data_IF_745253734316
#
_entry.id   IF_745253734316
#
_cell.length_a   1.000
_cell.length_b   1.000
_cell.length_c   1.000
_cell.angle_alpha   90.00
_cell.angle_beta   90.00
_cell.angle_gamma   90.00
#
_symmetry.space_group_name_H-M   'P 1'
#
loop_
_entity.id
_entity.type
_entity.pdbx_description
1 polymer ?
#
# COMPACT_ATOMS: atom_id res chain seq x y z
N UNK A 1 -10.25 9.34 1.81
CA UNK A 1 -8.93 8.45 2.61
C UNK A 1 -9.18 9.14 4.27
N UNK A 2 -8.32 7.98 5.10
CA UNK A 2 -8.89 7.58 6.31
C UNK A 2 -8.95 9.03 6.68
N UNK A 3 -7.56 9.80 6.91
CA UNK A 3 -7.68 11.27 6.80
C UNK A 3 -8.79 12.43 7.67
N UNK A 4 -9.77 11.84 6.43
CA UNK A 4 -10.74 12.98 6.73
C UNK A 4 -12.26 12.46 7.67
N UNK A 5 -12.19 10.83 7.63
CA UNK A 5 -13.24 9.88 8.14
C UNK A 5 -13.54 10.65 9.32
N UNK A 6 -12.73 10.77 10.24
CA UNK A 6 -13.69 10.73 11.81
C UNK A 6 -13.69 12.85 11.76
N UNK A 7 -12.84 13.10 11.39
CA UNK A 7 -12.98 14.70 11.38
C UNK A 7 -14.59 15.46 10.38
N UNK A 8 -14.74 14.53 9.26
CA UNK A 8 -15.76 14.69 9.16
C UNK A 8 -17.01 14.11 9.65
N UNK A 9 -17.20 13.30 10.36
CA UNK A 9 -17.77 12.59 11.38
C UNK A 9 -18.34 13.56 12.63
N UNK A 10 -16.86 14.02 13.21
CA UNK A 10 -17.18 14.78 14.15
C UNK A 10 -17.67 16.13 13.93
N UNK A 11 -17.44 16.65 12.89
CA UNK A 11 -17.74 17.92 12.55
C UNK A 11 -19.12 17.91 11.58
N UNK A 12 -20.46 16.63 11.99
CA UNK A 12 -21.23 16.15 11.40
C UNK A 12 -21.68 16.30 9.96
N UNK A 13 -20.58 16.36 8.89
CA UNK A 13 -20.67 16.40 7.50
C UNK A 13 -21.14 14.95 7.36
N UNK A 14 -20.72 13.56 7.62
CA UNK A 14 -20.89 12.66 7.30
C UNK A 14 -22.20 12.67 7.95
N UNK A 15 -23.15 11.75 7.70
CA UNK A 15 -24.26 10.93 8.67
C UNK A 15 -23.68 9.43 9.33
N UNK A 16 -23.65 9.85 10.70
CA UNK A 16 -22.72 8.46 10.78
C UNK A 16 -23.56 7.17 10.91
N UNK A 17 -24.87 7.49 11.38
CA UNK A 17 -26.06 6.47 11.44
C UNK A 17 -26.74 5.56 9.90
N UNK A 18 -26.34 6.83 9.06
CA UNK A 18 -26.85 5.65 7.84
C UNK A 18 -25.51 4.74 7.34
N UNK A 19 -24.27 5.56 7.51
CA UNK A 19 -22.82 5.03 6.79
C UNK A 19 -22.99 3.22 8.14
N UNK A 20 -23.20 3.57 9.40
CA UNK A 20 -23.25 2.55 10.28
C UNK A 20 -24.21 0.97 9.64
N UNK A 21 -25.54 2.22 9.49
CA UNK A 21 -26.59 1.04 8.67
C UNK A 21 -26.10 0.05 7.92
N UNK A 22 -25.55 0.81 6.70
CA UNK A 22 -25.22 0.08 5.28
C UNK A 22 -23.89 -0.80 5.45
N UNK A 23 -22.61 -0.93 6.75
CA UNK A 23 -21.83 -1.43 7.16
C UNK A 23 -22.79 -2.50 7.90
N UNK A 24 -23.48 -2.68 8.95
CA UNK A 24 -24.29 -3.14 9.04
C UNK A 24 -25.35 -4.60 8.32
N UNK A 25 -26.26 -3.97 7.03
CA UNK A 25 -26.84 -4.65 6.60
C UNK A 25 -25.72 -5.22 5.47
N UNK A 26 -24.67 -5.15 5.40
CA UNK A 26 -23.43 -5.94 4.15
C UNK A 26 -23.16 -6.99 5.01
N UNK A 27 -23.19 -6.87 6.76
CA UNK A 27 -22.87 -7.83 7.43
C UNK A 27 -21.41 -7.44 7.91
N UNK A 28 -21.15 -6.80 8.86
CA UNK A 28 -19.82 -6.06 9.46
C UNK A 28 -18.29 -7.59 9.61
N UNK A 29 -18.89 -8.96 9.36
CA UNK A 29 -17.67 -10.14 10.19
C UNK A 29 -17.65 -10.02 8.47
N UNK A 30 -17.68 -9.22 7.06
CA UNK A 30 -17.35 -9.36 5.77
C UNK A 30 -16.17 -8.67 5.63
N UNK A 31 -15.99 -7.81 6.51
CA UNK A 31 -14.87 -6.67 6.15
C UNK A 31 -13.58 -6.73 7.38
N UNK A 32 -12.31 -6.20 6.58
CA UNK A 32 -11.71 -6.67 7.47
C UNK A 32 -11.49 -5.42 8.91
N UNK A 33 -11.62 -6.75 10.02
CA UNK A 33 -11.66 -5.78 11.12
C UNK A 33 -10.28 -4.23 11.51
N UNK A 34 -9.42 -4.43 10.88
CA UNK A 34 -8.68 -3.26 10.93
C UNK A 34 -9.41 -2.03 10.20
N UNK A 35 -9.47 -2.52 9.04
CA UNK A 35 -10.26 -1.04 8.14
C UNK A 35 -11.71 -0.46 8.95
N UNK A 36 -12.88 -1.09 9.49
CA UNK A 36 -13.40 -0.78 10.10
C UNK A 36 -13.49 -0.28 11.28
N UNK A 37 -12.53 -0.68 12.05
CA UNK A 37 -12.19 -0.15 13.52
C UNK A 37 -11.33 1.50 13.45
N UNK A 38 -10.24 1.46 11.86
CA UNK A 38 -9.76 3.27 11.53
C UNK A 38 -10.81 3.84 11.54
N UNK A 39 -12.29 3.48 11.08
CA UNK A 39 -13.82 4.39 10.76
C UNK A 39 -14.81 4.57 11.88
N UNK A 40 -14.43 3.71 13.20
CA UNK A 40 -14.84 3.95 14.28
C UNK A 40 -14.85 5.12 15.15
N UNK A 41 -16.23 5.78 15.42
CA UNK A 41 -16.93 6.96 16.05
C UNK A 41 -17.68 5.73 16.83
N UNK A 42 -17.05 5.84 18.45
CA UNK A 42 -18.07 5.67 19.76
C UNK A 42 -18.32 3.69 18.79
N UNK A 43 -19.57 3.97 19.42
CA UNK A 43 -19.93 2.44 19.14
C UNK A 43 -20.53 1.50 17.63
N UNK A 44 -20.28 3.14 16.70
CA UNK A 44 -20.73 3.32 15.06
C UNK A 44 -19.61 3.40 14.24
N UNK A 45 -19.93 2.98 13.32
CA UNK A 45 -18.79 2.96 12.06
C UNK A 45 -18.98 4.16 10.88
N UNK A 46 -18.10 5.30 10.80
CA UNK A 46 -18.79 6.38 10.76
C UNK A 46 -18.46 6.21 8.97
N UNK A 47 -17.95 5.33 8.16
CA UNK A 47 -17.62 5.57 6.91
C UNK A 47 -17.82 4.14 6.14
N UNK A 48 -18.00 4.16 5.37
CA UNK A 48 -17.92 2.12 4.49
C UNK A 48 -16.40 2.11 3.69
N UNK A 49 -16.16 1.24 4.06
CA UNK A 49 -14.48 1.39 4.42
C UNK A 49 -14.72 0.08 2.34
N UNK A 50 -13.86 0.64 1.65
CA UNK A 50 -13.95 0.42 -0.09
C UNK A 50 -12.88 -0.47 -0.54
N UNK A 51 -11.70 -0.34 -0.12
CA UNK A 51 -10.27 -1.01 -0.77
C UNK A 51 -8.91 -0.48 0.26
N UNK A 52 -8.02 -0.58 -0.03
CA UNK A 52 -6.90 -0.23 0.41
C UNK A 52 -5.66 -0.94 0.02
N UNK A 53 -4.64 -0.08 0.76
CA UNK A 53 -2.92 -0.62 -0.28
C UNK A 53 -2.09 -0.33 1.02
N UNK A 54 -1.32 -1.01 1.23
CA UNK A 54 -0.27 -0.88 2.14
C UNK A 54 0.91 -0.67 1.08
N UNK A 55 1.79 -0.14 2.42
CA UNK A 55 3.65 0.35 1.28
C UNK A 55 4.30 -1.41 1.62
N UNK A 56 5.28 -1.15 0.91
CA UNK A 56 6.23 -2.67 1.00
C UNK A 56 7.24 -2.54 0.78
N UNK A 57 8.54 -3.08 0.53
CA UNK A 57 9.73 -2.73 -0.31
C UNK A 57 9.42 -3.60 -0.89
N UNK A 58 9.66 -2.82 -2.41
CA UNK A 58 10.24 -3.41 -3.63
C UNK A 58 11.30 -4.20 -4.04
N UNK A 59 11.91 -5.34 -4.22
CA UNK A 59 13.53 -5.40 -4.52
C UNK A 59 13.71 -6.63 -5.26
N UNK A 60 15.00 -6.34 -6.13
CA UNK A 60 15.40 -6.93 -7.95
C UNK A 60 15.62 -8.86 -6.49
N UNK A 61 15.17 -9.42 -6.55
CA UNK A 61 15.68 -10.87 -6.29
C UNK A 61 17.13 -11.65 -6.93
N UNK A 62 16.73 -11.13 -8.43
CA UNK A 62 18.16 -11.94 -9.04
C UNK A 62 19.23 -10.66 -8.75
N UNK A 63 19.42 -9.60 -8.51
CA UNK A 63 20.72 -9.11 -7.64
C UNK A 63 20.74 -9.52 -6.75
N UNK A 64 20.07 -9.19 -5.32
CA UNK A 64 20.10 -9.93 -4.25
C UNK A 64 20.71 -11.84 -4.43
N UNK A 65 20.25 -12.67 -5.36
CA UNK A 65 20.51 -13.99 -5.29
C UNK A 65 21.65 -13.73 -5.79
N UNK A 66 22.42 -12.95 -6.85
CA UNK A 66 23.57 -13.15 -7.14
C UNK A 66 24.50 -12.21 -6.44
N UNK A 67 24.35 -11.29 -5.36
CA UNK A 67 25.08 -10.89 -4.52
C UNK A 67 24.95 -11.46 -3.10
N UNK A 68 24.59 -12.70 -2.68
CA UNK A 68 24.22 -13.68 -1.49
C UNK A 68 23.96 -12.64 -0.84
N UNK A 69 22.84 -12.30 -0.56
CA UNK A 69 22.08 -11.73 0.21
C UNK A 69 20.79 -11.47 0.47
N UNK A 70 20.21 -12.19 1.98
CA UNK A 70 19.14 -11.89 2.27
C UNK A 70 18.19 -11.31 1.78
N UNK A 71 16.82 -11.92 1.84
CA UNK A 71 16.10 -11.13 1.31
C UNK A 71 15.76 -9.73 2.41
N UNK A 72 15.26 -8.19 1.81
CA UNK A 72 15.21 -7.34 2.72
C UNK A 72 14.13 -6.80 3.64
N UNK A 73 14.09 -7.86 4.63
CA UNK A 73 13.11 -8.11 5.44
C UNK A 73 12.94 -7.25 6.54
N UNK A 74 14.34 -6.44 6.86
CA UNK A 74 14.51 -5.90 8.07
C UNK A 74 15.42 -4.43 7.62
N UNK A 75 15.75 -3.95 8.64
CA UNK A 75 16.76 -2.85 7.82
C UNK A 75 18.08 -2.75 8.10
N UNK A 76 18.66 -4.28 8.91
CA UNK A 76 19.99 -4.52 8.25
C UNK A 76 19.75 -5.21 7.35
N UNK A 77 19.37 -6.05 6.49
CA UNK A 77 19.16 -6.50 5.48
C UNK A 77 19.00 -5.35 4.52
N UNK A 78 17.91 -4.12 4.32
CA UNK A 78 18.51 -3.16 3.89
C UNK A 78 19.88 -2.82 3.56
N UNK A 79 19.95 -2.47 4.66
CA UNK A 79 21.68 -1.79 5.24
C UNK A 79 22.70 -2.58 4.72
N UNK A 80 22.93 -3.76 4.50
CA UNK A 80 23.79 -4.72 3.47
C UNK A 80 23.35 -4.60 2.60
N UNK A 81 22.17 -4.78 2.30
CA UNK A 81 22.08 -4.54 0.76
C UNK A 81 22.52 -3.27 -0.17
N UNK A 82 22.20 -2.11 0.32
CA UNK A 82 23.03 -1.11 0.34
C UNK A 82 24.41 -0.95 -0.39
N UNK A 83 24.62 -1.15 1.29
CA UNK A 83 26.34 -1.11 0.81
C UNK A 83 26.79 -1.99 -0.26
N UNK A 84 26.17 -3.17 -0.27
CA UNK A 84 26.55 -4.46 -1.49
C UNK A 84 26.13 -3.99 -2.51
N UNK A 85 25.20 -3.23 -3.20
CA UNK A 85 24.89 -3.19 -4.13
C UNK A 85 24.62 -1.61 -4.85
N UNK A 86 25.71 -0.49 -4.04
CA UNK A 86 25.84 0.60 -4.49
C UNK A 86 26.70 0.72 -5.47
N UNK A 87 26.85 1.72 -6.37
CA UNK A 87 27.45 1.62 -7.77
C UNK A 87 28.15 1.27 -8.83
N UNK A 88 29.12 1.46 -9.46
CA UNK A 88 28.80 1.39 -11.16
C UNK A 88 27.32 1.89 -11.54
N UNK A 89 27.39 2.72 -11.13
CA UNK A 89 25.94 3.86 -11.72
C UNK A 89 24.56 3.28 -11.15
N UNK A 90 24.52 2.56 -9.92
CA UNK A 90 23.27 2.16 -9.55
C UNK A 90 23.13 2.58 -8.07
N UNK A 91 22.31 3.48 -7.72
CA UNK A 91 21.67 3.67 -6.28
C UNK A 91 21.45 2.65 -5.34
N UNK A 92 21.80 2.43 -4.95
CA UNK A 92 21.65 1.35 -3.55
C UNK A 92 19.73 1.50 -3.00
N UNK A 93 19.77 2.34 -2.82
CA UNK A 93 18.18 2.61 -2.68
C UNK A 93 17.30 3.54 -2.92
N UNK A 94 16.20 4.24 -3.60
CA UNK A 94 15.81 5.26 -3.88
C UNK A 94 14.34 5.15 -3.13
N UNK A 95 14.80 6.24 -2.40
CA UNK A 95 14.01 7.00 -0.99
C UNK A 95 13.09 8.11 -1.76
N UNK A 96 12.07 8.17 -0.89
CA UNK A 96 11.23 9.80 -1.10
C UNK A 96 11.43 10.83 -0.29
N UNK A 97 12.13 11.52 -1.03
CA UNK A 97 12.55 12.91 0.00
C UNK A 97 12.17 13.76 -0.30
N UNK A 98 10.89 14.52 -0.80
CA UNK A 98 10.36 15.45 -1.40
C UNK A 98 9.54 15.41 -0.41
N UNK A 99 9.44 16.88 0.39
CA UNK A 99 8.92 16.93 2.09
C UNK A 99 6.78 17.52 1.85
N UNK A 100 6.58 18.22 0.56
CA UNK A 100 5.53 18.39 0.57
C UNK A 100 4.95 17.42 -0.29
N UNK A 101 5.07 16.07 -0.41
CA UNK A 101 4.27 15.61 -0.85
C UNK A 101 3.81 14.39 0.34
N UNK A 102 2.98 13.64 -0.28
CA UNK A 102 2.24 12.61 0.93
C UNK A 102 3.22 11.36 0.64
N UNK A 103 3.75 10.85 -0.61
CA UNK A 103 4.37 9.79 -0.38
C UNK A 103 5.52 9.17 0.40
N UNK A 104 6.24 10.74 0.85
CA UNK A 104 7.27 11.24 1.53
C UNK A 104 6.46 10.60 2.94
N UNK A 105 5.57 10.48 3.78
CA UNK A 105 5.02 10.52 4.45
C UNK A 105 4.55 9.19 5.29
N UNK A 106 4.24 8.92 3.93
CA UNK A 106 3.70 7.39 3.80
C UNK A 106 4.56 6.42 3.91
N UNK A 107 5.78 6.62 3.05
CA UNK A 107 7.28 5.90 3.39
C UNK A 107 7.75 5.97 4.60
N UNK A 108 7.87 7.77 5.32
CA UNK A 108 8.49 7.82 6.84
C UNK A 108 7.45 6.76 7.55
N UNK A 109 6.43 7.31 7.42
CA UNK A 109 5.49 6.19 8.53
C UNK A 109 5.43 4.79 8.70
N UNK A 110 5.90 4.20 7.06
CA UNK A 110 6.21 2.71 6.71
C UNK A 110 7.70 2.49 7.77
N UNK A 111 8.43 3.09 7.51
CA UNK A 111 9.71 2.73 8.28
C UNK A 111 9.65 3.33 9.76
N UNK A 112 8.69 4.17 10.37
CA UNK A 112 8.21 4.50 12.20
C UNK A 112 7.45 3.15 12.46
N UNK A 113 6.77 2.83 11.81
CA UNK A 113 6.04 1.57 11.98
C UNK A 113 6.68 0.27 11.82
N UNK A 114 7.52 -0.32 11.01
CA UNK A 114 8.18 -1.53 11.07
C UNK A 114 8.99 -1.55 12.32
N UNK A 115 9.35 -0.49 13.08
CA UNK A 115 10.79 -0.03 14.46
C UNK A 115 9.51 0.37 15.48
N UNK A 116 8.41 0.00 15.11
CA UNK A 116 7.60 -0.06 16.32
C UNK A 116 7.18 1.16 17.22
N UNK A 117 7.17 2.34 16.34
CA UNK A 117 7.22 4.13 16.70
C UNK A 117 5.60 4.35 16.58
N UNK A 118 5.32 4.60 17.46
CA UNK A 118 3.88 5.13 17.92
C UNK A 118 3.58 6.42 18.04
N UNK A 119 3.64 7.76 17.44
CA UNK A 119 4.07 8.90 17.75
C UNK A 119 2.76 9.20 18.56
N UNK A 120 1.30 8.86 18.18
CA UNK A 120 0.71 9.15 18.97
C UNK A 120 -0.18 8.25 20.13
N UNK A 121 -0.71 8.15 20.90
CA UNK A 121 -1.45 6.93 21.94
C UNK A 121 -2.19 7.65 22.99
N UNK A 122 -3.68 7.10 22.56
CA UNK A 122 -4.56 7.61 23.25
C UNK A 122 -4.96 9.50 23.08
N UNK A 123 -4.50 9.73 22.28
CA UNK A 123 -4.64 11.11 21.67
C UNK A 123 -3.64 12.18 22.51
N UNK A 124 -2.76 11.61 23.07
CA UNK A 124 -1.27 12.01 23.38
C UNK A 124 -0.45 12.10 22.78
N UNK A 125 0.42 12.94 22.32
CA UNK A 125 1.82 12.94 21.22
C UNK A 125 2.54 11.88 22.37
N UNK A 126 3.59 11.22 22.18
CA UNK A 126 4.21 10.20 22.88
C UNK A 126 5.87 10.43 22.50
N UNK A 127 6.57 10.39 23.47
CA UNK A 127 8.21 10.47 23.54
C UNK A 127 8.48 8.81 22.93
N UNK A 128 9.43 9.25 21.47
CA UNK A 128 9.47 7.58 21.80
C UNK A 128 11.47 7.25 21.47
N UNK A 129 11.52 8.32 21.77
CA UNK A 129 13.46 8.35 21.94
C UNK A 129 14.13 7.31 21.03
N UNK A 130 14.61 5.92 21.38
CA UNK A 130 15.34 5.60 21.03
C UNK A 130 14.86 5.15 19.39
N UNK A 131 13.75 4.62 19.47
CA UNK A 131 13.16 4.04 18.42
C UNK A 131 12.57 5.08 17.66
N UNK A 132 12.49 6.18 17.45
CA UNK A 132 12.31 7.49 16.68
C UNK A 132 13.70 7.40 16.03
N UNK A 133 14.89 7.46 16.72
CA UNK A 133 16.08 7.68 16.33
C UNK A 133 16.99 6.79 15.80
N UNK A 134 16.65 5.52 16.06
CA UNK A 134 16.92 4.31 14.92
C UNK A 134 16.16 4.94 13.46
N UNK A 135 14.67 4.81 13.09
CA UNK A 135 14.09 4.91 12.59
C UNK A 135 14.44 6.45 11.53
N UNK A 136 14.76 7.09 12.06
CA UNK A 136 15.69 8.12 11.08
C UNK A 136 16.91 8.40 10.90
N UNK A 137 17.48 7.85 11.74
CA UNK A 137 18.72 7.14 11.14
C UNK A 137 18.66 5.78 10.19
N UNK A 138 18.03 5.09 10.17
CA UNK A 138 17.68 4.22 8.81
C UNK A 138 17.28 4.93 8.00
N UNK A 139 16.41 6.18 8.00
CA UNK A 139 15.52 6.41 6.62
C UNK A 139 17.13 7.48 6.13
N UNK A 140 17.80 8.04 7.03
CA UNK A 140 18.92 8.63 6.33
C UNK A 140 19.97 8.19 5.81
N UNK A 141 20.14 6.52 6.34
CA UNK A 141 20.87 5.38 5.47
C UNK A 141 20.29 5.30 3.84
N UNK A 142 19.16 5.30 4.10
CA UNK A 142 18.48 4.80 1.94
C UNK A 142 18.23 6.27 1.97
N UNK A 143 18.16 7.32 2.37
CA UNK A 143 18.08 8.67 1.53
C UNK A 143 19.63 8.76 1.06
N UNK A 144 20.86 8.79 2.06
CA UNK A 144 22.34 8.86 1.19
C UNK A 144 22.21 7.92 0.04
N UNK A 145 21.75 6.74 -0.01
CA UNK A 145 21.88 5.97 -1.41
C UNK A 145 20.97 5.81 -2.68
N UNK A 146 20.27 6.98 -2.64
CA UNK A 146 19.31 7.43 -3.38
C UNK A 146 20.05 8.90 -3.91
N UNK A 147 19.82 9.24 -5.39
CA UNK A 147 20.02 10.01 -5.97
C UNK A 147 19.86 11.65 -5.30
N UNK A 148 20.85 12.48 -5.40
CA UNK A 148 20.22 13.40 -5.18
C UNK A 148 18.92 14.33 -5.45
N UNK A 149 18.49 15.48 -4.79
CA UNK A 149 17.40 16.21 -5.16
C UNK A 149 16.13 15.73 -4.64
N UNK A 150 14.96 16.10 -4.85
CA UNK A 150 13.83 15.54 -4.63
C UNK A 150 12.78 14.85 -5.46
N UNK A 151 12.69 13.68 -4.39
CA UNK A 151 12.05 12.57 -5.00
C UNK A 151 11.24 11.95 -4.18
N UNK A 152 10.37 11.52 -5.11
CA UNK A 152 8.85 11.57 -4.94
C UNK A 152 8.49 10.66 -5.74
N UNK A 153 7.31 9.92 -5.51
CA UNK A 153 6.57 8.47 -6.08
C UNK A 153 7.08 8.18 -7.65
N UNK A 154 7.19 9.40 -8.83
CA UNK A 154 7.31 9.12 -9.97
C UNK A 154 8.93 8.44 -10.27
N UNK A 155 9.76 9.62 -9.76
CA UNK A 155 11.15 8.99 -9.94
C UNK A 155 11.89 7.62 -9.18
N UNK A 156 10.97 7.20 -7.86
CA UNK A 156 11.73 6.29 -7.18
C UNK A 156 10.90 5.01 -8.44
N UNK A 157 9.93 4.49 -9.16
CA UNK A 157 9.03 3.79 -10.24
C UNK A 157 10.10 4.03 -11.32
N UNK A 158 10.12 5.07 -11.60
CA UNK A 158 11.65 5.21 -12.83
C UNK A 158 12.79 4.93 -12.98
N UNK A 159 13.15 4.73 -11.77
CA UNK A 159 15.23 4.32 -11.33
C UNK A 159 14.55 2.60 -11.12
N UNK A 160 13.53 2.31 -11.03
CA UNK A 160 13.52 0.76 -10.40
C UNK A 160 13.24 0.10 -11.89
N UNK A 161 12.55 0.39 -12.54
CA UNK A 161 11.86 0.33 -14.15
C UNK A 161 12.96 0.63 -15.14
N UNK A 162 14.06 1.13 -14.43
CA UNK A 162 15.22 1.12 -15.46
C UNK A 162 16.36 0.53 -14.83
N UNK A 163 16.28 -0.05 -14.23
CA UNK A 163 17.14 -0.94 -13.15
C UNK A 163 18.19 -0.25 -12.69
N UNK A 164 18.37 1.11 -12.15
CA UNK A 164 18.85 1.86 -11.79
C UNK A 164 18.73 1.70 -10.09
N UNK A 165 18.20 0.80 -9.54
CA UNK A 165 18.28 0.55 -8.09
C UNK A 165 17.82 -0.55 -7.81
N UNK A 166 18.23 -1.40 -7.05
CA UNK A 166 17.70 -2.58 -6.32
C UNK A 166 16.08 -2.75 -5.70
N UNK A 167 16.39 -1.59 -4.87
CA UNK A 167 15.19 -1.50 -3.61
C UNK A 167 14.34 -0.33 -4.12
N UNK A 168 13.53 0.10 -3.29
CA UNK A 168 12.67 0.93 -3.41
C UNK A 168 11.12 0.69 -1.92
N UNK A 169 10.66 1.59 -1.45
CA UNK A 169 9.54 1.63 -0.98
C UNK A 169 8.32 1.79 -1.54
N UNK A 170 7.28 1.09 -1.90
CA UNK A 170 6.41 1.36 -2.81
C UNK A 170 4.77 0.80 -2.69
N UNK A 171 3.82 0.92 -3.31
CA UNK A 171 2.35 0.57 -3.13
C UNK A 171 2.46 -0.77 -4.04
N UNK A 172 1.68 -1.61 -4.03
CA UNK A 172 0.74 -2.29 -5.14
C UNK A 172 0.48 -2.07 -6.43
N UNK A 173 0.32 -0.66 -6.22
CA UNK A 173 0.14 -0.02 -7.27
C UNK A 173 1.04 -0.43 -8.51
N UNK A 174 2.24 -0.51 -8.39
CA UNK A 174 3.25 -1.01 -9.28
C UNK A 174 3.56 -2.29 -10.04
N UNK A 175 2.09 -3.15 -9.87
CA UNK A 175 2.27 -4.52 -9.76
C UNK A 175 2.17 -4.87 -11.20
N UNK A 176 0.91 -4.44 -11.42
CA UNK A 176 0.31 -4.28 -13.47
C UNK A 176 1.70 -3.20 -14.11
N UNK A 177 2.25 -2.64 -13.81
CA UNK A 177 3.35 -1.56 -14.65
C UNK A 177 4.63 -2.66 -14.17
N UNK A 178 5.09 -3.06 -13.30
CA UNK A 178 6.22 -4.05 -13.53
C UNK A 178 6.18 -5.04 -14.20
N UNK A 179 4.48 -5.52 -14.46
CA UNK A 179 4.20 -6.36 -15.30
C UNK A 179 4.46 -6.43 -17.14
N UNK A 180 4.07 -4.88 -17.28
CA UNK A 180 4.40 -4.65 -18.68
C UNK A 180 2.88 -4.61 -19.27
N UNK A 181 1.80 -4.45 -17.95
CA UNK A 181 0.57 -4.50 -18.62
C UNK A 181 -0.25 -3.19 -18.62
N UNK A 182 0.39 -1.92 -18.77
CA UNK A 182 -0.15 -0.29 -18.72
C UNK A 182 0.77 -0.05 -19.36
N UNK A 183 0.52 0.83 -20.17
CA UNK A 183 1.17 1.56 -21.60
C UNK A 183 1.79 2.97 -21.13
N UNK A 184 0.80 3.54 -20.22
CA UNK A 184 1.10 4.57 -19.54
C UNK A 184 2.34 4.65 -18.45
N UNK A 185 2.93 3.82 -18.31
CA UNK A 185 3.31 3.22 -17.28
C UNK A 185 4.57 2.31 -17.15
N UNK A 186 5.62 1.99 -18.59
CA UNK A 186 6.03 0.64 -19.02
C UNK A 186 7.66 0.59 -18.13
N UNK A 187 7.84 -0.63 -17.70
CA UNK A 187 9.26 -1.21 -17.69
C UNK A 187 10.16 -0.59 -18.96
N UNK A 188 11.23 0.24 -18.27
CA UNK A 188 12.41 0.64 -19.48
C UNK A 188 13.67 0.04 -19.18
N UNK A 189 13.65 -1.50 -18.37
CA UNK A 189 14.79 -2.16 -18.38
C UNK A 189 15.39 -2.73 -19.25
N UNK A 190 14.97 -3.01 -20.34
CA UNK A 190 14.66 -3.59 -21.91
C UNK A 190 14.17 -2.88 -23.35
N UNK A 191 14.24 -2.86 -23.91
CA UNK A 191 13.20 -2.30 -25.19
C UNK A 191 12.66 -2.36 -25.54
N UNK A 192 11.82 -3.77 -24.43
CA UNK A 192 10.04 -3.97 -24.78
C UNK A 192 9.10 -3.64 -23.72
N UNK A 193 8.41 -2.99 -23.93
CA UNK A 193 7.86 -2.34 -22.60
C UNK A 193 6.73 -3.20 -22.33
N UNK A 194 6.34 -4.43 -22.93
CA UNK A 194 5.16 -4.99 -22.65
C UNK A 194 6.40 -6.39 -22.40
N UNK A 195 7.12 -6.22 -21.75
CA UNK A 195 7.90 -7.67 -20.79
C UNK A 195 7.27 -7.74 -19.71
N UNK A 196 7.55 -8.68 -19.48
CA UNK A 196 7.23 -9.42 -17.43
C UNK A 196 8.42 -9.71 -17.07
N UNK A 197 9.69 -9.25 -17.93
CA UNK A 197 11.05 -9.47 -17.49
C UNK A 197 11.15 -8.92 -15.92
N UNK A 198 11.24 -7.94 -16.18
CA UNK A 198 11.38 -7.38 -14.36
C UNK A 198 10.20 -7.41 -13.33
N UNK A 199 9.02 -7.93 -13.69
CA UNK A 199 7.88 -8.66 -12.90
C UNK A 199 8.69 -9.67 -12.16
N UNK A 200 9.25 -10.86 -13.16
CA UNK A 200 9.45 -12.05 -12.97
C UNK A 200 11.10 -11.85 -11.86
N UNK A 201 11.15 -10.62 -11.86
CA UNK A 201 12.74 -10.79 -11.10
C UNK A 201 12.66 -9.86 -9.52
N UNK A 202 11.09 -9.08 -9.55
CA UNK A 202 10.62 -8.51 -8.63
C UNK A 202 10.36 -9.30 -7.13
N UNK A 203 10.59 -9.36 -6.25
CA UNK A 203 10.16 -9.11 -4.70
C UNK A 203 9.88 -8.70 -3.79
N UNK A 204 8.51 -8.91 -3.12
CA UNK A 204 8.09 -8.07 -2.34
C UNK A 204 8.18 -8.33 -0.94
N UNK A 205 8.43 -7.48 0.01
CA UNK A 205 8.57 -7.40 1.54
C UNK A 205 6.84 -6.56 2.39
N UNK A 206 6.40 -7.40 2.60
CA UNK A 206 5.02 -6.89 3.00
C UNK A 206 4.78 -6.49 4.46
N UNK A 207 5.87 -6.78 5.28
CA UNK A 207 5.80 -7.02 6.89
C UNK A 207 7.58 -6.43 7.27
N UNK A 208 7.92 -5.63 6.89
CA UNK A 208 9.20 -4.75 7.35
C UNK A 208 9.56 -4.65 9.16
N UNK A 209 10.57 -5.43 9.66
CA UNK A 209 11.53 -5.30 10.70
C UNK A 209 12.24 -4.30 11.18
N UNK A 210 11.95 -3.45 12.01
CA UNK A 210 13.11 -2.85 12.76
C UNK A 210 13.46 -3.31 13.88
N UNK A 211 14.71 -2.61 14.58
CA UNK A 211 15.29 -3.39 15.34
C UNK A 211 14.84 -3.37 16.64
N UNK A 212 13.38 -2.39 16.99
CA UNK A 212 13.08 -2.58 17.85
C UNK A 212 11.69 -3.13 17.88
N UNK A 213 11.48 -3.50 16.72
CA UNK A 213 10.06 -4.33 16.16
C UNK A 213 10.30 -5.81 15.89
N UNK A 214 10.47 -6.82 16.36
CA UNK A 214 10.71 -8.18 15.64
C UNK A 214 9.68 -8.32 14.77
N UNK A 215 8.51 -8.26 15.08
CA UNK A 215 7.41 -8.68 14.95
C UNK A 215 7.40 -8.05 13.15
N UNK A 216 7.65 -6.79 12.65
CA UNK A 216 7.47 -5.91 11.40
C UNK A 216 6.10 -5.25 11.63
N UNK A 217 5.95 -4.09 10.77
CA UNK A 217 4.88 -3.28 10.19
C UNK A 217 4.91 -3.30 9.17
N UNK A 218 3.43 -2.96 8.50
CA UNK A 218 3.49 -2.03 7.30
C UNK A 218 2.57 -0.77 7.45
N UNK A 219 2.88 -0.02 6.90
CA UNK A 219 1.83 1.55 6.59
C UNK A 219 0.33 1.00 5.80
N UNK A 220 -0.79 1.12 5.92
CA UNK A 220 -1.87 0.79 5.38
C UNK A 220 -2.75 2.48 5.11
N UNK A 221 -2.98 2.66 4.09
CA UNK A 221 -4.21 3.43 3.99
C UNK A 221 -5.68 2.60 3.29
N UNK A 222 -6.86 3.07 3.32
CA UNK A 222 -8.23 2.80 3.08
C UNK A 222 -8.87 3.82 2.38
N UNK A 223 -9.82 3.56 1.52
CA UNK A 223 -10.64 4.72 0.83
C UNK A 223 -11.90 4.17 1.49
N UNK A 224 -12.83 5.09 1.47
CA UNK A 224 -13.93 4.86 2.03
C UNK A 224 -15.32 5.71 1.75
N UNK A 225 -16.72 4.92 1.37
CA UNK A 225 -17.60 5.97 0.60
C UNK A 225 -17.95 6.70 2.18
N UNK A 226 -18.65 7.17 2.17
CA UNK A 226 -19.17 8.34 3.16
C UNK A 226 -20.24 9.15 2.65
N UNK A 227 -21.76 8.30 3.09
CA UNK A 227 -23.24 9.61 3.00
C UNK A 227 -22.87 10.55 4.29
N UNK A 228 -23.03 11.46 3.67
CA UNK A 228 -23.51 13.31 3.73
C UNK A 228 -24.06 13.34 4.75
N UNK A 229 -24.53 14.57 5.60
CA UNK A 229 -25.76 14.93 6.36
C UNK A 229 -26.64 15.40 5.36
N UNK A 230 -26.32 15.59 4.11
CA UNK A 230 -27.51 16.62 3.26
C UNK A 230 -27.51 15.95 1.99
N UNK A 231 -27.30 14.49 2.32
CA UNK A 231 -27.49 13.54 0.95
C UNK A 231 -28.97 13.14 1.11
N UNK A 232 -29.59 12.77 0.06
CA UNK A 232 -30.37 11.81 -0.23
C UNK A 232 -29.97 9.84 0.64
N UNK A 233 -30.32 9.89 1.83
CA UNK A 233 -30.00 8.69 2.84
C UNK A 233 -30.21 7.47 1.69
N UNK A 234 -31.57 7.18 1.02
CA UNK A 234 -31.79 5.96 0.95
C UNK A 234 -31.15 5.82 -0.45
N UNK A 235 -30.61 6.73 -1.56
CA UNK A 235 -30.17 6.64 -2.63
C UNK A 235 -28.85 6.33 -2.86
N UNK A 236 -28.21 6.86 -1.85
CA UNK A 236 -26.70 7.24 -1.27
C UNK A 236 -26.20 5.45 -0.70
N UNK A 237 -27.23 4.76 -0.17
CA UNK A 237 -27.42 3.93 0.77
C UNK A 237 -26.94 2.94 -0.35
N UNK A 238 -28.20 2.66 -1.28
CA UNK A 238 -28.38 1.65 -2.12
C UNK A 238 -26.98 1.87 -3.42
N UNK A 239 -26.51 2.88 -3.92
CA UNK A 239 -25.37 3.28 -4.57
C UNK A 239 -24.21 2.66 -4.04
N UNK A 240 -24.16 2.61 -2.46
CA UNK A 240 -22.82 1.95 -1.62
C UNK A 240 -23.38 0.62 -1.39
N UNK A 241 -24.60 0.01 -1.16
CA UNK A 241 -24.66 -1.32 -1.24
C UNK A 241 -24.13 -1.80 -2.47
N UNK A 242 -24.39 -1.48 -3.36
CA UNK A 242 -24.65 -2.29 -4.85
C UNK A 242 -23.20 -2.14 -4.98
N UNK A 243 -22.42 -1.01 -5.15
CA UNK A 243 -20.30 -1.00 -5.41
C UNK A 243 -20.04 -2.16 -4.24
N UNK A 244 -20.71 -2.17 -3.02
CA UNK A 244 -19.92 -2.91 -1.99
C UNK A 244 -20.43 -4.36 -1.90
N UNK A 245 -21.31 -4.89 -3.22
CA UNK A 245 -21.76 -6.14 -3.42
C UNK A 245 -21.85 -6.51 -4.91
N UNK A 246 -23.10 -6.35 -5.66
CA UNK A 246 -22.54 -6.84 -6.77
C UNK A 246 -21.79 -6.38 -7.93
N UNK A 247 -21.30 -5.09 -7.56
CA UNK A 247 -20.71 -4.23 -8.67
C UNK A 247 -19.00 -4.33 -7.61
N UNK A 248 -18.99 -4.91 -6.17
CA UNK A 248 -17.75 -4.78 -6.12
C UNK A 248 -16.43 -5.09 -6.77
N UNK A 249 -16.29 -6.49 -6.92
CA UNK A 249 -15.52 -7.07 -7.94
C UNK A 249 -15.24 -6.52 -9.36
N UNK A 250 -16.24 -5.62 -10.27
CA UNK A 250 -16.12 -4.54 -10.93
C UNK A 250 -15.24 -3.51 -10.35
N UNK A 251 -15.85 -3.08 -9.69
CA UNK A 251 -14.96 -1.43 -8.90
C UNK A 251 -13.97 -2.09 -8.17
N UNK A 252 -12.91 -3.09 -7.83
CA UNK A 252 -11.85 -3.35 -7.80
C UNK A 252 -10.96 -4.00 -9.11
N UNK A 253 -11.45 -4.00 -10.46
CA UNK A 253 -11.15 -4.05 -11.32
C UNK A 253 -11.05 -2.90 -12.51
N UNK A 254 -11.58 -1.59 -11.98
CA UNK A 254 -11.48 -0.73 -12.63
C UNK A 254 -10.22 0.43 -13.16
N UNK A 255 -9.42 -0.17 -11.63
CA UNK A 255 -8.33 0.64 -11.98
C UNK A 255 -7.57 -0.95 -11.48
N UNK A 256 -6.39 -0.98 -12.31
CA UNK A 256 -5.27 -2.25 -12.44
C UNK A 256 -3.91 -1.64 -11.92
N UNK A 257 -4.47 -1.20 -10.12
CA UNK A 257 -3.67 -0.20 -9.48
C UNK A 257 -3.38 -0.92 -8.20
N UNK A 258 -3.35 -2.66 -8.32
CA UNK A 258 -2.84 -2.79 -6.99
C UNK A 258 -3.87 -3.18 -5.86
N UNK A 259 -5.09 -2.42 -5.48
CA UNK A 259 -5.41 -2.17 -4.77
C UNK A 259 -6.81 -3.20 -3.99
N UNK A 260 -6.49 -3.50 -2.62
CA UNK A 260 -6.84 -4.89 -1.88
C UNK A 260 -8.61 -4.87 -1.56
N UNK A 261 -9.21 -5.86 -1.63
CA UNK A 261 -10.65 -5.64 -1.32
C UNK A 261 -10.78 -5.45 0.47
N UNK A 262 -11.01 -4.67 1.08
CA UNK A 262 -11.14 -4.68 2.63
C UNK A 262 -12.52 -5.19 3.00
N UNK A 263 -13.48 -5.44 1.92
CA UNK A 263 -14.29 -6.59 1.97
C UNK A 263 -13.97 -8.08 1.38
N UNK A 264 -14.04 -8.97 2.44
CA UNK A 264 -13.16 -10.23 1.98
C UNK A 264 -14.46 -10.89 0.88
N UNK A 265 -15.97 -10.77 1.45
CA UNK A 265 -17.09 -12.00 0.79
C UNK A 265 -18.32 -11.37 1.14
N UNK A 266 -19.22 -11.96 0.77
CA UNK A 266 -20.40 -11.97 1.43
C UNK A 266 -20.92 -12.88 2.41
N UNK A 267 -22.25 -12.83 2.95
CA UNK A 267 -22.98 -14.01 3.65
C UNK A 267 -22.99 -15.44 3.17
N UNK A 268 -22.85 -15.62 2.07
CA UNK A 268 -22.13 -16.87 1.72
C UNK A 268 -21.11 -17.31 1.42
N UNK A 269 -20.79 -16.63 1.04
CA UNK A 269 -19.25 -17.10 1.02
C UNK A 269 -17.90 -15.69 1.60
N UNK A 270 -17.44 -15.60 2.83
CA UNK A 270 -17.11 -15.22 3.42
C UNK A 270 -15.71 -14.22 2.53
N UNK A 271 -15.02 -15.40 1.36
CA UNK A 271 -13.68 -14.84 1.37
C UNK A 271 -13.95 -14.65 -0.45
N UNK A 272 -15.56 -14.63 -0.80
CA UNK A 272 -15.99 -14.37 -2.72
C UNK A 272 -14.94 -13.38 -3.38
N UNK A 273 -14.82 -12.26 -2.74
CA UNK A 273 -14.58 -11.04 -3.14
C UNK A 273 -13.02 -11.08 -3.32
N UNK A 274 -12.45 -11.73 -1.96
CA UNK A 274 -11.03 -11.85 -1.99
C UNK A 274 -10.60 -12.74 -3.13
N UNK A 275 -10.81 -13.90 -3.24
CA UNK A 275 -10.94 -14.98 -4.39
C UNK A 275 -11.41 -14.54 -5.43
N UNK A 276 -12.33 -13.90 -6.01
CA UNK A 276 -12.59 -13.14 -7.25
C UNK A 276 -11.27 -12.29 -7.36
N UNK A 277 -10.97 -11.54 -6.63
CA UNK A 277 -9.90 -10.42 -6.79
C UNK A 277 -8.31 -10.96 -7.31
N UNK A 278 -7.95 -12.09 -6.58
CA UNK A 278 -6.88 -13.08 -7.44
C UNK A 278 -7.08 -13.21 -8.02
N UNK A 279 -7.99 -13.38 -9.30
CA UNK A 279 -8.37 -14.00 -10.55
C UNK A 279 -8.34 -12.36 -11.54
N UNK A 280 -8.81 -11.66 -11.09
CA UNK A 280 -9.01 -10.45 -11.88
C UNK A 280 -7.83 -10.32 -12.92
N UNK A 281 -8.18 -9.95 -14.25
CA UNK A 281 -7.25 -8.99 -14.92
C UNK A 281 -6.44 -7.72 -14.84
N UNK A 282 -5.71 -7.78 -14.55
CA UNK A 282 -4.96 -6.85 -14.50
C UNK A 282 -4.29 -5.78 -15.78
N UNK A 283 -3.80 -4.83 -15.78
CA UNK A 283 -3.61 -3.40 -16.90
C UNK A 283 -4.82 -3.33 -17.77
N UNK A 284 -4.55 -2.36 -18.38
CA UNK A 284 -5.41 -1.66 -19.46
C UNK A 284 -5.80 -2.36 -20.84
N UNK A 285 -4.33 -2.85 -20.97
CA UNK A 285 -4.22 -3.11 -22.50
C UNK A 285 -3.97 -4.13 -22.83
N UNK A 286 -3.32 -5.60 -21.71
CA UNK A 286 -3.23 -6.50 -22.00
C UNK A 286 -3.92 -7.00 -20.17
N UNK A 287 -4.39 -7.68 -20.40
CA UNK A 287 -5.56 -8.63 -19.66
C UNK A 287 -4.29 -9.95 -19.00
N UNK A 288 -3.81 -10.07 -17.69
CA UNK A 288 -3.47 -10.97 -17.26
C UNK A 288 -3.96 -11.39 -15.40
N UNK A 289 -4.49 -12.29 -14.91
CA UNK A 289 -4.76 -12.44 -13.56
C UNK A 289 -3.22 -11.73 -13.11
N UNK A 290 -3.35 -11.46 -11.11
CA UNK A 290 -2.16 -11.21 -10.67
C UNK A 290 -1.67 -12.50 -10.52
N UNK A 291 -2.12 -14.08 -10.19
CA UNK A 291 -1.48 -14.82 -10.01
C UNK A 291 -0.52 -15.91 -11.09
N UNK A 292 -0.42 -15.22 -12.14
CA UNK A 292 -0.30 -15.74 -13.66
C UNK A 292 1.38 -14.80 -13.53
N UNK A 293 1.39 -13.64 -12.55
CA UNK A 293 2.96 -12.95 -12.79
C UNK A 293 3.23 -13.00 -11.91
N UNK A 294 3.13 -13.39 -10.32
CA UNK A 294 3.54 -13.11 -9.01
C UNK A 294 3.19 -14.31 -8.47
N UNK A 295 4.10 -15.00 -8.02
CA UNK A 295 4.55 -15.88 -7.38
C UNK A 295 3.61 -15.89 -5.75
N UNK A 296 3.18 -16.59 -5.23
CA UNK A 296 2.23 -16.88 -3.68
C UNK A 296 3.32 -17.27 -2.69
N UNK A 297 4.42 -15.70 -2.88
CA UNK A 297 5.87 -16.44 -1.37
C UNK A 297 5.42 -15.37 -0.53
#
# INVERSE_FOLDING_TARGET
TLQYVLPWAEAGILDVDANNAVVKELGKKTFAPGALNMAKKGSKIAAVPVDGWTQMVVYRKDLFEKAGLEPPTSYENITKAVEALSGDGMFGFVAATKTDENFMSQVLEHVLLANGVNVVKKGAIRKQGKKLKASLEFYKVIANASPPGELYWKQSRELYFAGKTPMIIWSPFIMDELAGLRDSAPPTINSDPTSGELASKTGFITNLKGPNNNKGAAWADVRYFGITADADTEEASAFIKYSMDEGYTKTLSIAPEGKFPVRRGNSSDPEAFTKAWSKLPVGVDRKAPLSDLYSED
#
